data_IF_758233571403
#
_entry.id   IF_758233571403
#
_cell.length_a   1.000
_cell.length_b   1.000
_cell.length_c   1.000
_cell.angle_alpha   90.00
_cell.angle_beta   90.00
_cell.angle_gamma   90.00
#
_symmetry.space_group_name_H-M   'P 1'
#
loop_
_entity.id
_entity.type
_entity.pdbx_description
1 polymer ?
#
# COMPACT_ATOMS: atom_id res chain seq x y z
N UNK A 1 -14.08 40.88 -26.77
CA UNK A 1 -15.06 39.74 -26.66
C UNK A 1 -13.41 38.23 -26.33
N UNK A 2 -13.55 38.06 -24.76
CA UNK A 2 -12.50 37.40 -24.28
C UNK A 2 -13.57 35.49 -24.33
N UNK A 3 -13.33 34.40 -24.84
CA UNK A 3 -13.53 33.42 -24.97
C UNK A 3 -12.83 33.04 -23.56
N UNK A 4 -13.60 32.10 -22.69
CA UNK A 4 -12.70 31.55 -21.65
C UNK A 4 -13.00 30.30 -22.08
N UNK A 5 -11.88 29.96 -22.09
CA UNK A 5 -11.39 28.28 -22.06
C UNK A 5 -11.52 27.22 -21.21
N UNK A 6 -12.44 26.11 -21.00
CA UNK A 6 -12.22 25.33 -20.37
C UNK A 6 -11.17 24.54 -20.11
N UNK A 7 -10.32 24.16 -18.90
CA UNK A 7 -9.36 23.17 -18.90
C UNK A 7 -9.96 21.65 -18.31
N UNK A 8 -9.36 20.77 -18.92
CA UNK A 8 -9.67 19.39 -18.56
C UNK A 8 -8.87 19.64 -17.32
N UNK A 9 -9.33 18.90 -16.15
CA UNK A 9 -8.56 18.70 -14.71
C UNK A 9 -7.62 17.23 -15.51
N UNK A 10 -6.17 17.20 -15.11
CA UNK A 10 -5.40 16.38 -15.27
C UNK A 10 -6.12 14.93 -14.42
N UNK A 11 -6.20 13.79 -14.92
CA UNK A 11 -6.13 12.59 -13.66
C UNK A 11 -4.79 12.48 -12.89
N UNK A 12 -5.33 12.31 -11.43
CA UNK A 12 -4.44 12.65 -10.42
C UNK A 12 -3.74 10.92 -10.89
N UNK A 13 -2.70 10.75 -11.18
CA UNK A 13 -2.19 9.09 -10.65
C UNK A 13 -1.98 9.25 -9.45
N UNK A 14 -2.07 7.78 -8.65
CA UNK A 14 -1.72 7.76 -7.27
C UNK A 14 -0.86 7.61 -7.40
N UNK A 15 0.36 8.03 -6.32
CA UNK A 15 1.10 8.00 -5.75
C UNK A 15 1.81 6.55 -5.40
N UNK A 16 0.82 6.18 -4.41
CA UNK A 16 1.11 4.53 -4.24
C UNK A 16 0.74 3.28 -4.92
N UNK A 17 0.41 3.68 -6.33
CA UNK A 17 0.63 2.25 -7.07
C UNK A 17 -1.05 1.90 -7.31
N UNK A 18 -1.48 2.25 -8.44
CA UNK A 18 -2.90 1.43 -8.37
C UNK A 18 -2.94 -0.11 -8.44
N UNK A 19 -3.56 -0.91 -9.69
CA UNK A 19 -4.31 -2.05 -9.44
C UNK A 19 -3.17 -3.24 -8.88
N UNK A 20 -2.28 -3.00 -9.78
CA UNK A 20 -1.06 -4.00 -9.84
C UNK A 20 0.40 -3.47 -8.21
N UNK A 21 0.18 -2.74 -7.65
CA UNK A 21 1.67 -1.83 -6.38
C UNK A 21 1.68 -2.72 -5.82
N UNK A 22 1.05 -3.89 -5.60
CA UNK A 22 1.34 -5.08 -4.41
C UNK A 22 1.99 -6.18 -5.24
N UNK A 23 1.82 -6.47 -6.84
CA UNK A 23 2.32 -7.27 -7.44
C UNK A 23 3.84 -7.70 -7.39
N UNK A 24 4.79 -6.58 -7.31
CA UNK A 24 5.89 -6.40 -7.02
C UNK A 24 6.79 -6.28 -5.42
N UNK A 25 5.59 -6.46 -4.82
CA UNK A 25 5.93 -6.32 -3.60
C UNK A 25 6.54 -7.71 -2.73
N UNK A 26 7.62 -7.29 -1.70
CA UNK A 26 8.12 -8.75 -1.62
C UNK A 26 7.23 -9.41 -0.71
N UNK A 27 7.37 -10.87 -0.56
CA UNK A 27 6.29 -12.09 -0.09
C UNK A 27 6.92 -12.80 0.50
N UNK A 28 6.65 -12.05 2.49
CA UNK A 28 6.60 -12.68 3.84
C UNK A 28 5.75 -13.72 3.96
N UNK A 29 6.04 -14.89 4.70
CA UNK A 29 5.73 -15.79 5.69
C UNK A 29 5.65 -15.27 7.26
N UNK A 30 4.45 -14.58 7.16
CA UNK A 30 4.08 -14.01 8.22
C UNK A 30 2.16 -14.46 8.44
N UNK A 31 1.77 -15.11 9.28
CA UNK A 31 0.57 -15.34 10.01
C UNK A 31 -0.48 -14.48 9.64
N UNK A 32 -1.87 -14.45 8.86
CA UNK A 32 -2.29 -13.35 9.28
C UNK A 32 -3.19 -13.02 10.30
N UNK A 33 -3.35 -11.95 11.12
CA UNK A 33 -3.98 -11.55 12.41
C UNK A 33 -5.72 -11.98 11.85
N UNK A 34 -6.53 -12.39 10.70
CA UNK A 34 -7.34 -12.61 10.76
C UNK A 34 -7.68 -14.25 11.20
N UNK A 35 -8.28 -14.32 12.03
CA UNK A 35 -8.83 -16.10 12.09
C UNK A 35 -9.25 -16.56 11.35
N UNK A 36 -10.52 -15.87 10.49
CA UNK A 36 -11.06 -16.44 9.52
C UNK A 36 -10.28 -16.90 8.21
N UNK A 37 -8.22 -16.17 8.25
CA UNK A 37 -7.96 -16.39 6.91
C UNK A 37 -6.97 -17.74 6.92
N UNK A 38 -6.41 -17.55 7.86
CA UNK A 38 -5.34 -18.52 8.19
C UNK A 38 -4.25 -18.99 7.55
N UNK A 39 -4.26 -17.44 6.75
CA UNK A 39 -2.96 -17.62 5.65
C UNK A 39 -1.84 -17.63 6.29
N UNK A 40 -0.58 -18.78 6.04
CA UNK A 40 0.70 -17.61 6.42
C UNK A 40 1.59 -16.92 5.21
N UNK A 41 1.01 -16.44 3.74
CA UNK A 41 1.66 -15.50 2.97
C UNK A 41 0.91 -14.07 3.46
N UNK A 42 1.77 -13.02 2.91
CA UNK A 42 1.62 -11.44 2.94
C UNK A 42 2.32 -10.63 2.31
N UNK A 43 1.80 -10.04 1.75
CA UNK A 43 2.81 -8.80 1.44
C UNK A 43 3.44 -7.95 2.28
N UNK A 44 4.51 -7.33 2.04
CA UNK A 44 5.54 -6.67 2.88
C UNK A 44 6.21 -5.59 2.22
N UNK A 45 6.49 -4.55 2.55
CA UNK A 45 6.70 -3.30 2.35
C UNK A 45 7.26 -2.33 3.53
N UNK A 46 8.36 -1.98 3.82
CA UNK A 46 8.96 -0.75 4.83
C UNK A 46 9.04 0.52 4.30
N UNK A 47 8.27 1.24 4.75
CA UNK A 47 8.16 2.69 4.75
C UNK A 47 8.64 3.86 5.82
N UNK A 48 9.38 4.16 5.32
CA UNK A 48 10.06 5.49 6.57
C UNK A 48 8.94 6.58 6.56
N UNK A 49 7.88 6.57 7.42
CA UNK A 49 6.83 7.50 6.97
C UNK A 49 7.37 8.76 8.54
N UNK A 50 8.20 8.50 9.27
CA UNK A 50 8.11 9.52 10.61
C UNK A 50 9.76 9.63 10.08
N UNK A 51 10.26 10.37 11.20
CA UNK A 51 11.77 11.07 11.39
C UNK A 51 12.79 10.09 11.44
N UNK A 52 13.81 10.28 10.93
CA UNK A 52 15.27 9.57 10.86
C UNK A 52 15.41 8.72 12.40
N UNK A 53 15.08 9.01 13.36
CA UNK A 53 15.20 8.66 14.70
C UNK A 53 14.22 7.43 15.25
N UNK A 54 13.58 7.37 14.27
CA UNK A 54 12.34 5.80 14.73
C UNK A 54 12.39 5.28 13.46
N UNK A 55 12.62 3.39 14.07
CA UNK A 55 12.45 2.34 13.34
C UNK A 55 11.56 2.25 11.87
N UNK A 56 11.90 2.11 11.25
CA UNK A 56 11.24 1.94 9.82
C UNK A 56 9.88 1.15 10.17
N UNK A 57 9.02 1.83 9.60
CA UNK A 57 7.59 1.14 9.76
C UNK A 57 7.07 -0.26 8.84
N UNK A 58 6.89 -1.11 8.82
CA UNK A 58 6.73 -2.40 8.42
C UNK A 58 5.38 -2.61 7.86
N UNK A 59 5.17 -2.54 6.94
CA UNK A 59 3.20 -2.73 6.06
C UNK A 59 3.09 -4.11 5.83
N UNK A 60 2.45 -4.59 6.15
CA UNK A 60 1.74 -5.99 5.61
C UNK A 60 0.32 -6.60 5.15
N UNK A 61 0.39 -6.76 3.74
CA UNK A 61 -1.04 -7.19 3.24
C UNK A 61 -1.19 -8.77 2.73
N UNK A 62 -2.16 -9.31 3.80
CA UNK A 62 -2.45 -10.65 3.18
C UNK A 62 -3.14 -10.76 1.72
N UNK A 63 -2.46 -12.12 1.40
CA UNK A 63 -2.69 -11.88 0.02
C UNK A 63 -3.53 -12.66 -0.76
N UNK A 64 -4.71 -13.52 0.24
CA UNK A 64 -5.98 -13.79 0.09
C UNK A 64 -6.80 -13.08 0.95
N UNK A 65 -6.90 -11.99 1.91
CA UNK A 65 -8.00 -11.68 2.65
C UNK A 65 -8.29 -10.20 1.92
N UNK A 66 -6.81 -9.84 1.66
CA UNK A 66 -6.48 -8.50 0.93
C UNK A 66 -6.16 -7.50 2.89
N UNK A 67 -6.62 -7.96 3.94
CA UNK A 67 -6.07 -7.20 4.57
C UNK A 67 -5.05 -6.66 5.09
N UNK A 68 -4.19 -5.21 5.98
CA UNK A 68 -3.47 -4.22 5.74
C UNK A 68 -3.35 -4.29 7.37
N UNK A 69 -2.67 -4.63 7.95
CA UNK A 69 -2.00 -4.88 9.13
C UNK A 69 -0.30 -3.35 9.17
N UNK A 70 0.24 -3.30 9.56
CA UNK A 70 1.35 -2.08 10.33
C UNK A 70 2.14 -3.02 12.08
N UNK A 71 3.60 -3.42 11.52
CA UNK A 71 4.22 -3.51 12.80
C UNK A 71 5.32 -2.32 12.75
N UNK A 72 5.96 -1.73 13.94
CA UNK A 72 6.48 -0.67 14.40
C UNK A 72 7.61 -1.40 15.42
#
# INVERSE_FOLDING_TARGET
>A
MYERKELTRKQVDDVLGGDGAWDNVDQTATQCPVESCGFDKAYFFQLQIRSADEPMTTFYKCTKCSHQWREN
#
